data_IF_979624815391
#
_entry.id   IF_979624815391
#
_cell.length_a   1.000
_cell.length_b   1.000
_cell.length_c   1.000
_cell.angle_alpha   90.00
_cell.angle_beta   90.00
_cell.angle_gamma   90.00
#
_symmetry.space_group_name_H-M   'P 1'
#
loop_
_entity.id
_entity.type
_entity.pdbx_description
1 polymer ?
#
# COMPACT_ATOMS: atom_id res chain seq x y z
N UNK A 1 -0.42 2.24 -27.27
CA UNK A 1 -0.02 2.20 -26.13
C UNK A 1 0.97 1.99 -25.23
N UNK A 2 1.65 2.73 -24.54
CA UNK A 2 3.03 1.65 -24.44
C UNK A 2 3.00 0.56 -23.19
N UNK A 3 3.77 -0.29 -23.47
CA UNK A 3 3.39 -1.59 -22.37
C UNK A 3 4.23 -1.13 -21.27
N UNK A 4 3.21 -0.84 -20.14
CA UNK A 4 3.92 -0.55 -18.75
C UNK A 4 4.37 -1.81 -17.77
N UNK A 5 3.95 -3.17 -18.37
CA UNK A 5 4.88 -4.59 -17.46
C UNK A 5 5.73 -4.58 -17.97
N UNK A 6 6.14 -4.50 -19.57
CA UNK A 6 7.26 -4.63 -20.18
C UNK A 6 8.55 -3.47 -19.36
N UNK A 7 8.19 -2.29 -19.10
CA UNK A 7 9.01 -1.63 -18.60
C UNK A 7 9.02 -1.29 -17.45
N UNK A 8 8.39 -2.08 -16.51
CA UNK A 8 8.26 -2.10 -15.04
C UNK A 8 9.83 -3.58 -15.09
N UNK A 9 9.41 -4.58 -15.72
CA UNK A 9 10.35 -5.40 -15.66
C UNK A 9 11.56 -5.12 -16.54
N UNK A 10 11.47 -3.93 -17.41
CA UNK A 10 13.26 -3.97 -18.22
C UNK A 10 13.80 -2.99 -17.48
N UNK A 11 13.15 -1.94 -16.54
CA UNK A 11 13.91 -0.25 -16.54
C UNK A 11 13.78 -0.17 -14.62
N UNK A 12 12.89 -1.12 -13.82
CA UNK A 12 12.99 -0.91 -12.81
C UNK A 12 13.86 -1.93 -12.15
N UNK A 13 14.34 -1.71 -11.14
CA UNK A 13 15.07 -2.86 -9.85
C UNK A 13 14.53 -3.77 -9.08
N UNK A 14 14.05 -4.68 -9.32
CA UNK A 14 13.57 -5.84 -8.57
C UNK A 14 14.90 -6.37 -7.24
N UNK A 15 14.15 -5.53 -5.80
CA UNK A 15 14.86 -5.24 -4.80
C UNK A 15 14.60 -5.39 -3.62
N UNK A 16 14.80 -5.55 -2.29
CA UNK A 16 14.19 -5.87 -1.27
C UNK A 16 13.40 -4.90 -0.80
N UNK A 17 12.02 -4.60 -0.16
CA UNK A 17 11.49 -3.38 0.35
C UNK A 17 12.33 -3.19 1.86
N UNK A 18 12.95 -1.54 1.63
CA UNK A 18 13.62 -1.08 2.97
C UNK A 18 13.17 -1.65 4.33
N UNK A 19 11.73 -1.54 4.67
CA UNK A 19 11.57 -1.93 5.88
C UNK A 19 10.65 -3.27 6.43
N UNK A 20 10.41 -4.12 4.70
CA UNK A 20 10.35 -5.41 5.41
C UNK A 20 11.03 -5.94 3.67
N UNK A 21 12.58 -7.10 4.07
CA UNK A 21 12.91 -7.03 3.29
C UNK A 21 13.20 -8.37 2.64
N UNK A 22 11.94 -8.89 3.55
CA UNK A 22 11.06 -10.11 3.25
C UNK A 22 10.20 -10.11 1.67
N UNK A 23 9.95 -8.81 1.03
CA UNK A 23 9.54 -8.69 0.31
C UNK A 23 10.24 -8.02 -1.02
N UNK A 24 10.09 -8.48 -1.98
CA UNK A 24 10.89 -7.79 -3.28
C UNK A 24 9.68 -7.23 -4.18
N UNK A 25 10.12 -5.68 -4.46
CA UNK A 25 9.04 -5.14 -5.45
C UNK A 25 10.11 -4.25 -6.57
N UNK A 26 9.62 -4.12 -7.38
CA UNK A 26 9.88 -3.22 -8.17
C UNK A 26 9.76 -2.03 -8.39
N UNK A 27 11.19 -1.26 -8.31
CA UNK A 27 11.35 0.22 -7.61
C UNK A 27 11.85 0.99 -8.10
N UNK A 28 11.65 2.26 -8.38
CA UNK A 28 12.18 3.16 -9.81
C UNK A 28 13.33 3.59 -8.93
N UNK A 29 14.58 4.12 -9.87
CA UNK A 29 15.92 4.41 -9.82
C UNK A 29 15.89 5.61 -10.65
N UNK A 30 16.91 6.70 -10.13
CA UNK A 30 16.75 7.86 -10.70
C UNK A 30 17.29 8.18 -12.69
N UNK A 31 17.49 6.21 -12.92
CA UNK A 31 18.14 6.31 -14.57
C UNK A 31 17.13 5.03 -15.31
N UNK A 32 16.37 5.36 -14.28
CA UNK A 32 14.88 4.32 -14.85
C UNK A 32 14.38 5.03 -16.13
N UNK A 33 14.40 5.90 -16.31
CA UNK A 33 13.22 7.00 -17.04
C UNK A 33 12.09 7.04 -17.07
N UNK A 34 11.63 6.84 -15.75
CA UNK A 34 9.93 6.27 -15.38
C UNK A 34 8.76 7.53 -16.01
N UNK A 35 9.67 8.57 -15.26
CA UNK A 35 8.70 9.70 -15.23
C UNK A 35 9.14 10.52 -17.07
N UNK A 36 9.46 9.90 -17.80
CA UNK A 36 9.84 10.29 -19.59
C UNK A 36 8.82 9.05 -19.96
N UNK A 37 8.70 7.85 -19.70
CA UNK A 37 7.65 6.83 -20.00
C UNK A 37 6.35 7.50 -19.53
N UNK A 38 5.87 8.03 -18.62
CA UNK A 38 4.73 8.12 -18.11
C UNK A 38 4.08 9.02 -19.15
N UNK A 39 4.98 10.32 -19.13
CA UNK A 39 4.65 11.54 -19.71
C UNK A 39 4.56 13.00 -18.85
N UNK A 40 4.42 14.02 -19.41
CA UNK A 40 4.30 15.19 -19.00
C UNK A 40 2.39 14.97 -18.16
N UNK A 41 1.76 14.29 -19.22
CA UNK A 41 0.20 14.79 -18.39
C UNK A 41 -0.32 13.44 -17.69
N UNK A 42 1.40 12.19 -17.22
CA UNK A 42 0.89 11.33 -16.14
C UNK A 42 0.49 11.17 -14.90
N UNK A 43 -0.42 10.87 -14.44
CA UNK A 43 -0.35 10.50 -12.64
C UNK A 43 1.20 10.55 -12.44
N UNK A 44 1.31 10.89 -10.61
CA UNK A 44 2.65 10.68 -10.21
C UNK A 44 2.60 9.25 -10.00
N UNK A 45 4.10 8.46 -10.51
CA UNK A 45 4.14 7.35 -10.00
C UNK A 45 4.11 6.92 -8.46
N UNK A 46 3.36 7.07 -7.36
CA UNK A 46 2.92 6.62 -6.07
C UNK A 46 3.49 4.91 -5.94
N UNK A 47 3.17 4.53 -7.20
CA UNK A 47 3.37 3.07 -6.94
C UNK A 47 4.59 2.31 -6.97
N UNK A 48 5.66 3.08 -7.43
CA UNK A 48 6.88 3.13 -7.98
C UNK A 48 7.83 2.95 -6.74
N UNK A 49 7.40 3.70 -5.95
CA UNK A 49 8.33 3.84 -4.82
C UNK A 49 7.79 3.57 -3.54
N UNK A 50 8.35 3.72 -2.25
CA UNK A 50 8.28 3.00 -1.04
C UNK A 50 7.96 4.11 -0.01
N UNK A 51 6.49 4.37 -0.06
CA UNK A 51 6.05 5.23 1.40
C UNK A 51 5.69 4.37 2.45
N UNK A 52 6.17 5.39 3.65
CA UNK A 52 6.35 4.73 4.54
C UNK A 52 5.03 4.29 5.49
N UNK A 53 3.64 5.04 5.18
CA UNK A 53 2.15 4.01 5.62
C UNK A 53 2.12 3.06 5.18
N UNK A 54 2.33 2.09 4.17
CA UNK A 54 2.39 1.12 3.62
C UNK A 54 3.77 -0.03 4.05
N UNK A 55 4.85 0.46 4.00
CA UNK A 55 5.42 -0.10 5.04
C UNK A 55 5.33 -0.36 5.96
N UNK A 56 5.33 0.40 7.42
CA UNK A 56 4.74 0.35 8.39
C UNK A 56 3.53 -0.36 8.52
N UNK A 57 2.47 -0.32 7.76
CA UNK A 57 1.49 -1.47 7.85
C UNK A 57 1.84 -2.98 7.30
N UNK A 58 2.86 -2.81 6.51
CA UNK A 58 3.53 -4.54 5.86
C UNK A 58 4.21 -5.19 7.20
N UNK A 59 4.88 -4.05 7.58
CA UNK A 59 5.86 -4.72 8.72
C UNK A 59 5.11 -4.98 10.18
N UNK A 60 4.12 -4.29 10.67
CA UNK A 60 2.56 -4.67 11.89
C UNK A 60 2.32 -6.28 11.18
N UNK A 61 1.94 -6.10 10.06
CA UNK A 61 0.69 -7.68 9.07
C UNK A 61 2.13 -8.63 9.46
N UNK A 62 3.18 -8.67 9.02
CA UNK A 62 4.27 -9.25 9.08
C UNK A 62 4.56 -10.07 10.54
N UNK A 63 4.57 -9.12 11.29
CA UNK A 63 5.10 -9.18 13.07
C UNK A 63 4.13 -10.24 13.77
N UNK A 64 2.33 -10.14 12.87
CA UNK A 64 1.39 -10.81 13.54
C UNK A 64 0.66 -11.45 13.18
N UNK A 65 1.30 -12.62 11.95
CA UNK A 65 0.24 -13.10 11.46
C UNK A 65 -0.66 -13.80 11.85
N UNK A 66 -1.14 -14.57 13.16
CA UNK A 66 -1.74 -15.02 13.91
C UNK A 66 -2.99 -13.80 13.61
N UNK A 67 -3.33 -12.84 13.42
CA UNK A 67 -4.35 -11.54 13.29
C UNK A 67 -4.56 -11.59 11.86
N UNK A 68 -4.18 -12.42 11.22
CA UNK A 68 -4.87 -12.72 9.20
C UNK A 68 -5.06 -13.63 8.52
N UNK A 69 -4.62 -14.80 9.49
CA UNK A 69 -4.41 -16.19 9.33
C UNK A 69 -6.10 -16.66 8.61
N UNK A 70 -6.47 -16.65 6.93
CA UNK A 70 -7.74 -17.09 6.78
C UNK A 70 -8.79 -15.97 7.05
N UNK A 71 -8.44 -14.62 7.15
CA UNK A 71 -9.39 -13.59 7.20
C UNK A 71 -9.10 -13.26 5.38
N UNK A 72 -10.26 -12.54 4.89
CA UNK A 72 -10.45 -11.74 3.92
C UNK A 72 -9.85 -10.42 4.05
N UNK A 73 -9.28 -10.36 3.61
CA UNK A 73 -8.32 -8.51 3.57
C UNK A 73 -8.54 -7.92 2.26
N UNK A 74 -8.58 -6.21 2.62
CA UNK A 74 -8.94 -5.58 1.51
C UNK A 74 -7.75 -4.29 1.62
N UNK A 75 -6.95 -4.68 0.24
CA UNK A 75 -6.20 -3.43 0.63
C UNK A 75 -6.23 -2.37 -0.35
N UNK A 76 -6.70 -1.17 0.02
CA UNK A 76 -7.31 0.00 -0.56
C UNK A 76 -6.27 1.35 -1.23
N UNK A 77 -5.85 1.63 -2.03
CA UNK A 77 -5.00 2.42 -2.51
C UNK A 77 -3.60 1.41 -2.40
N UNK A 78 -3.36 0.34 -3.11
CA UNK A 78 -2.39 -0.85 -2.79
C UNK A 78 -1.21 -0.01 -3.30
N UNK A 79 -1.23 0.46 -4.12
CA UNK A 79 0.15 0.70 -5.22
C UNK A 79 1.06 0.07 -5.66
N UNK A 80 1.80 -0.02 -4.69
CA UNK A 80 2.90 -1.39 -4.71
C UNK A 80 2.35 -3.18 -4.90
N UNK A 81 1.33 -2.76 -4.02
CA UNK A 81 1.17 -4.32 -3.64
C UNK A 81 1.57 -5.17 -2.11
N UNK A 82 2.80 -3.63 -1.53
CA UNK A 82 3.62 -4.29 -0.44
C UNK A 82 2.49 -4.81 0.62
N UNK A 83 1.62 -3.93 1.05
CA UNK A 83 0.35 -4.20 2.18
C UNK A 83 -0.32 -5.44 1.41
N UNK A 84 -1.06 -5.53 1.02
CA UNK A 84 -1.36 -6.84 -0.21
C UNK A 84 -0.95 -8.11 0.39
N UNK A 85 0.22 -7.96 -0.35
CA UNK A 85 1.79 -8.67 -0.25
C UNK A 85 2.47 -9.24 0.74
N UNK A 86 2.23 -8.56 2.05
CA UNK A 86 2.53 -8.83 3.43
C UNK A 86 1.16 -9.45 4.40
N UNK A 87 -0.48 -9.52 3.79
CA UNK A 87 -1.45 -10.13 3.84
C UNK A 87 -1.38 -11.76 3.55
N UNK A 88 -0.97 -11.39 2.33
CA UNK A 88 -1.37 -13.02 1.56
C UNK A 88 0.08 -13.84 2.01
N UNK A 89 0.99 -13.16 2.75
CA UNK A 89 1.83 -14.34 3.04
C UNK A 89 1.53 -14.65 4.34
N UNK A 90 1.09 -14.15 4.87
CA UNK A 90 0.15 -14.58 6.64
C UNK A 90 -0.79 -15.76 6.12
N UNK A 91 -1.00 -16.02 4.97
CA UNK A 91 -2.14 -16.68 4.64
C UNK A 91 -3.65 -16.14 4.75
N UNK A 92 -3.82 -15.08 4.49
CA UNK A 92 -5.11 -14.58 4.19
C UNK A 92 -5.52 -13.81 2.99
N UNK A 93 -6.76 -14.25 2.43
CA UNK A 93 -7.81 -14.04 1.25
C UNK A 93 -7.69 -12.67 0.92
N UNK A 94 -6.78 -12.10 0.14
CA UNK A 94 -6.41 -10.78 -0.24
C UNK A 94 -7.33 -10.45 -1.61
N UNK A 95 -8.19 -9.33 -1.84
CA UNK A 95 -7.74 -8.85 -2.62
C UNK A 95 -7.76 -7.19 -2.46
N UNK A 96 -6.97 -6.55 -3.54
CA UNK A 96 -6.53 -5.26 -3.72
C UNK A 96 -6.98 -4.10 -4.66
N UNK A 97 -6.95 -3.41 -4.34
CA UNK A 97 -7.80 -1.79 -5.14
C UNK A 97 -7.26 -0.84 -5.52
N UNK A 98 -6.83 -0.56 -6.75
CA UNK A 98 -6.29 1.28 -6.84
C UNK A 98 -7.01 1.66 -8.29
N UNK A 99 -6.99 2.84 -8.16
CA UNK A 99 -7.45 3.99 -9.13
C UNK A 99 -6.24 4.13 -10.37
N UNK A 100 -5.37 3.87 -10.03
CA UNK A 100 -4.02 3.82 -11.17
C UNK A 100 -4.20 2.42 -11.95
N UNK A 101 -4.05 2.00 -13.21
CA UNK A 101 -3.96 0.64 -13.70
C UNK A 101 -2.86 0.63 -13.79
N UNK A 102 -1.61 1.65 -13.71
CA UNK A 102 -0.26 1.14 -14.15
C UNK A 102 0.07 0.63 -11.88
N UNK A 103 -0.12 1.07 -10.95
CA UNK A 103 -0.40 0.82 -9.96
C UNK A 103 -0.96 -0.68 -9.54
N UNK A 104 -1.86 -0.86 -10.13
CA UNK A 104 -2.67 -2.41 -10.69
C UNK A 104 -1.93 -3.29 -11.21
N UNK A 105 -0.89 -2.72 -11.96
CA UNK A 105 0.00 -3.51 -13.49
C UNK A 105 1.26 -4.12 -12.32
N UNK A 106 1.85 -2.96 -11.75
CA UNK A 106 2.86 -3.19 -10.93
C UNK A 106 2.83 -4.00 -9.85
N UNK A 107 1.86 -3.89 -8.73
CA UNK A 107 1.02 -4.41 -7.98
C UNK A 107 1.41 -6.22 -7.90
N UNK A 108 0.80 -6.40 -9.04
CA UNK A 108 0.59 -7.74 -9.97
C UNK A 108 1.89 -8.38 -9.93
N UNK A 109 3.00 -7.67 -10.51
CA UNK A 109 4.47 -7.76 -10.77
C UNK A 109 5.01 -8.31 -9.70
N UNK A 110 4.82 -7.28 -8.53
CA UNK A 110 5.72 -7.81 -7.60
C UNK A 110 4.89 -9.01 -6.40
N UNK A 111 3.42 -9.02 -6.33
CA UNK A 111 2.99 -10.59 -6.22
C UNK A 111 3.70 -11.74 -6.87
N UNK A 112 3.89 -11.54 -8.32
CA UNK A 112 4.56 -12.85 -8.98
C UNK A 112 5.81 -12.52 -8.72
N UNK A 113 6.59 -11.95 -8.50
CA UNK A 113 7.86 -11.75 -7.93
C UNK A 113 8.08 -12.48 -6.30
N UNK A 114 6.89 -12.16 -5.49
CA UNK A 114 6.69 -12.78 -4.54
C UNK A 114 6.31 -14.34 -3.94
N UNK A 115 5.91 -15.01 -5.16
CA UNK A 115 4.92 -16.16 -5.16
C UNK A 115 3.56 -15.88 -4.23
N UNK A 116 2.92 -15.01 -4.66
CA UNK A 116 1.63 -14.80 -3.48
C UNK A 116 0.33 -14.19 -4.79
N UNK A 117 -0.72 -15.17 -3.94
CA UNK A 117 -2.46 -14.91 -5.04
C UNK A 117 -2.94 -13.73 -4.47
N UNK A 118 -2.92 -12.89 -5.19
CA UNK A 118 -3.60 -11.51 -4.46
C UNK A 118 -4.79 -11.11 -6.01
N UNK A 119 -6.14 -10.86 -5.68
CA UNK A 119 -7.10 -10.52 -6.71
C UNK A 119 -7.19 -9.05 -6.79
N UNK A 120 -6.26 -8.95 -7.75
CA UNK A 120 -6.40 -7.08 -7.88
C UNK A 120 -7.49 -6.89 -9.07
N UNK A 121 -7.78 -5.37 -8.33
CA UNK A 121 -9.05 -5.14 -9.00
C UNK A 121 -8.67 -3.52 -9.37
N UNK A 122 -9.09 -2.76 -10.77
CA UNK A 122 -9.22 -1.10 -10.91
C UNK A 122 -10.30 -0.87 -10.93
N UNK A 123 -10.14 0.15 -9.97
CA UNK A 123 -11.41 1.14 -9.41
C UNK A 123 -10.84 2.30 -8.28
N UNK A 124 -11.89 2.62 -8.07
CA UNK A 124 -12.34 3.23 -6.63
C UNK A 124 -12.68 2.77 -5.25
N UNK A 125 -11.69 1.67 -5.36
CA UNK A 125 -12.15 1.49 -3.71
C UNK A 125 -13.22 1.97 -2.39
N UNK A 126 -12.61 3.17 -2.29
CA UNK A 126 -13.58 3.89 -1.35
C UNK A 126 -15.27 4.34 -2.18
N UNK A 127 -15.31 3.91 -2.89
CA UNK A 127 -16.78 4.00 -3.00
C UNK A 127 -18.06 2.65 -3.36
N UNK A 128 -17.15 1.60 -2.81
CA UNK A 128 -17.72 0.47 -2.28
C UNK A 128 -17.83 0.01 -1.16
N UNK A 129 -19.13 -0.50 -0.55
CA UNK A 129 -18.82 -1.55 0.65
C UNK A 129 -18.59 -2.96 0.44
N UNK A 130 -17.15 -2.89 1.38
CA UNK A 130 -16.57 -3.84 1.05
C UNK A 130 -16.92 -5.26 2.38
N UNK A 131 -16.83 -6.18 1.86
CA UNK A 131 -17.17 -7.57 2.53
C UNK A 131 -15.78 -8.49 3.27
N UNK A 132 -15.13 -7.20 3.68
CA UNK A 132 -13.88 -7.91 4.18
C UNK A 132 -13.98 -7.62 5.64
N UNK A 133 -13.13 -8.80 6.27
CA UNK A 133 -12.68 -8.62 7.72
C UNK A 133 -11.77 -7.79 8.10
N UNK A 134 -11.08 -7.56 7.61
CA UNK A 134 -9.94 -6.25 7.18
C UNK A 134 -9.62 -5.21 6.49
N UNK A 135 -10.07 -4.37 7.00
CA UNK A 135 -9.53 -3.27 5.21
C UNK A 135 -8.10 -2.77 5.67
N UNK A 136 -7.29 -2.35 4.96
CA UNK A 136 -5.70 -1.83 5.27
C UNK A 136 -5.75 -0.54 4.27
N UNK A 137 -5.77 0.50 5.11
CA UNK A 137 -5.36 2.01 4.40
C UNK A 137 -3.67 2.13 4.62
N UNK A 138 -3.17 2.25 3.38
CA UNK A 138 -1.80 2.70 3.62
C UNK A 138 -1.00 4.33 2.57
N UNK A 139 -1.08 4.91 3.63
CA UNK A 139 -0.50 6.34 3.63
C UNK A 139 -1.48 7.02 2.45
N UNK A 140 -2.70 7.16 2.84
CA UNK A 140 -4.27 7.71 2.25
C UNK A 140 -4.13 9.14 2.89
N UNK A 141 -3.75 9.39 3.92
CA UNK A 141 -3.99 10.44 4.53
C UNK A 141 -2.90 11.81 4.30
N UNK A 142 -2.63 11.91 2.79
CA UNK A 142 -1.63 12.87 2.58
C UNK A 142 -2.26 14.62 1.92
N UNK A 143 -3.61 14.44 1.70
CA UNK A 143 -4.37 15.17 0.79
C UNK A 143 -5.80 15.52 2.21
N UNK A 144 -6.09 16.52 2.27
CA UNK A 144 -7.50 16.84 2.64
C UNK A 144 -8.62 16.05 2.66
N UNK A 145 -8.58 15.93 0.87
CA UNK A 145 -10.13 15.57 0.18
C UNK A 145 -10.03 14.10 0.49
N UNK A 146 -9.10 13.72 0.25
CA UNK A 146 -8.65 11.99 0.28
C UNK A 146 -8.76 11.64 1.68
N UNK A 147 -8.34 12.45 2.57
CA UNK A 147 -8.34 11.98 4.06
C UNK A 147 -9.64 11.41 4.44
N UNK A 148 -11.03 12.71 4.09
CA UNK A 148 -11.86 12.63 4.68
C UNK A 148 -12.91 11.85 4.24
N UNK A 149 -12.57 11.35 2.98
CA UNK A 149 -13.32 10.31 2.30
C UNK A 149 -12.91 8.82 2.88
N UNK A 150 -11.57 8.49 2.81
CA UNK A 150 -11.15 7.77 3.65
C UNK A 150 -11.64 7.49 5.27
N UNK A 151 -11.69 8.71 5.83
CA UNK A 151 -11.87 8.41 7.46
C UNK A 151 -13.58 7.99 7.06
N UNK A 152 -14.72 8.84 6.42
CA UNK A 152 -15.93 8.28 6.14
C UNK A 152 -16.03 6.95 5.93
N UNK A 153 -15.32 6.52 4.89
CA UNK A 153 -15.25 5.37 4.17
C UNK A 153 -14.74 4.12 5.35
N UNK A 154 -13.61 4.48 6.16
CA UNK A 154 -13.30 3.60 7.08
C UNK A 154 -14.94 3.35 8.39
N UNK A 155 -15.43 4.29 8.79
CA UNK A 155 -16.22 4.27 9.54
C UNK A 155 -17.69 3.61 8.99
N UNK A 156 -17.93 3.24 7.85
CA UNK A 156 -19.03 2.58 7.30
C UNK A 156 -18.41 1.11 6.94
N UNK A 157 -17.62 0.65 7.39
CA UNK A 157 -17.17 -0.44 7.50
C UNK A 157 -17.27 -0.97 8.25
N UNK A 158 -17.65 -2.99 8.50
CA UNK A 158 -18.40 -3.73 9.30
C UNK A 158 -16.79 -3.99 9.87
N UNK A 159 -16.00 -4.71 8.58
CA UNK A 159 -14.67 -5.08 9.24
C UNK A 159 -13.93 -4.27 9.82
N UNK A 160 -12.79 -4.54 10.89
CA UNK A 160 -11.51 -4.10 11.74
C UNK A 160 -11.03 -2.96 10.34
N UNK A 161 -10.29 -1.88 10.46
CA UNK A 161 -9.88 -1.24 9.61
C UNK A 161 -8.06 -0.43 10.46
N UNK A 162 -7.05 -0.96 9.39
CA UNK A 162 -5.94 -0.63 9.74
C UNK A 162 -5.67 0.31 8.74
N UNK A 163 -4.92 1.26 9.55
CA UNK A 163 -4.32 2.81 8.69
C UNK A 163 -2.86 2.73 9.05
N UNK A 164 -2.13 2.75 8.17
CA UNK A 164 -0.58 2.77 8.09
C UNK A 164 -0.20 4.28 7.63
N UNK A 165 0.34 5.20 8.52
CA UNK A 165 0.89 6.52 8.68
C UNK A 165 1.64 6.97 8.82
N UNK A 166 2.82 8.04 8.57
CA UNK A 166 3.77 8.51 9.34
C UNK A 166 3.40 10.18 9.50
N UNK A 167 2.47 10.00 10.76
CA UNK A 167 2.10 11.51 10.85
C UNK A 167 1.30 12.54 9.86
N UNK A 168 0.53 12.28 8.84
CA UNK A 168 0.21 13.22 7.63
C UNK A 168 -0.41 14.31 8.41
N UNK A 169 -0.51 14.96 8.02
CA UNK A 169 -0.95 16.77 8.46
C UNK A 169 -2.69 16.14 8.52
N UNK A 170 -3.43 15.30 7.56
CA UNK A 170 -4.79 15.32 7.32
C UNK A 170 -5.25 13.83 7.84
N UNK A 171 -3.80 12.94 8.88
CA UNK A 171 -4.71 12.32 9.22
C UNK A 171 -5.41 12.72 11.13
N UNK A 172 -6.71 12.26 10.92
CA UNK A 172 -7.17 12.28 12.90
C UNK A 172 -6.91 12.34 13.69
N UNK A 173 -5.49 12.09 14.65
CA UNK A 173 -4.69 11.43 15.31
C UNK A 173 -5.78 10.93 16.24
N UNK A 174 -6.15 12.02 16.83
CA UNK A 174 -7.38 12.18 18.00
C UNK A 174 -8.82 11.03 17.88
N UNK A 175 -8.76 10.83 16.64
CA UNK A 175 -9.89 9.74 16.46
C UNK A 175 -9.43 8.49 16.07
N UNK A 176 -8.49 8.34 16.13
CA UNK A 176 -7.96 6.67 16.21
C UNK A 176 -7.21 6.22 17.17
N UNK A 177 -7.06 4.66 17.45
CA UNK A 177 -6.26 4.19 18.60
C UNK A 177 -5.24 3.50 18.02
N UNK A 178 -4.28 4.07 18.50
CA UNK A 178 -3.02 3.38 18.32
C UNK A 178 -2.72 1.95 18.01
N UNK A 179 -1.98 1.37 17.96
CA UNK A 179 -1.89 0.10 17.45
C UNK A 179 -0.38 -0.69 17.37
N UNK A 180 0.54 -0.04 16.78
CA UNK A 180 1.87 -0.43 17.22
C UNK A 180 2.91 1.39 16.60
N UNK A 181 3.97 1.39 16.40
CA UNK A 181 5.02 2.11 15.75
C UNK A 181 6.17 1.70 15.26
N UNK A 182 6.51 1.91 14.34
CA UNK A 182 8.28 1.60 13.97
C UNK A 182 8.80 2.79 13.10
N UNK A 183 10.14 2.38 13.08
CA UNK A 183 11.00 3.29 12.84
C UNK A 183 10.95 2.91 10.97
N UNK A 184 10.46 3.57 9.70
CA UNK A 184 10.62 3.44 8.46
C UNK A 184 11.11 4.11 7.79
N UNK A 185 11.84 3.95 6.52
CA UNK A 185 12.09 4.73 5.55
C UNK A 185 10.59 5.45 4.85
N UNK A 186 10.95 7.26 4.31
CA UNK A 186 9.59 7.47 3.12
C UNK A 186 10.65 8.19 2.09
N UNK A 187 9.69 8.16 1.29
CA UNK A 187 10.32 8.74 -0.12
C UNK A 187 11.05 9.70 -0.05
N UNK A 188 11.97 9.95 -0.36
CA UNK A 188 12.81 11.35 -0.57
C UNK A 188 14.13 11.37 0.64
N UNK A 189 13.28 10.65 2.14
CA UNK A 189 14.26 10.45 3.27
C UNK A 189 15.12 9.69 3.03
N UNK A 190 16.54 9.97 3.89
CA UNK A 190 17.33 9.19 4.12
C UNK A 190 17.35 8.29 5.46
N UNK A 191 17.01 8.99 6.18
CA UNK A 191 16.86 8.23 8.20
C UNK A 191 15.81 7.61 7.87
N UNK A 192 15.09 6.53 8.56
CA UNK A 192 14.32 6.18 9.21
C UNK A 192 13.57 6.85 9.95
N UNK A 193 12.02 7.56 10.43
CA UNK A 193 11.49 7.74 10.97
C UNK A 193 9.88 6.97 11.36
N UNK A 194 9.93 7.32 12.33
CA UNK A 194 8.72 7.20 13.38
C UNK A 194 6.98 7.10 12.32
N UNK A 195 6.67 5.95 12.00
CA UNK A 195 5.27 5.73 11.33
C UNK A 195 4.29 5.17 12.48
N UNK A 196 3.17 4.82 11.99
CA UNK A 196 2.32 4.24 13.01
C UNK A 196 1.35 3.43 12.19
N UNK A 197 1.04 2.53 12.98
CA UNK A 197 -0.53 1.77 12.67
C UNK A 197 -1.40 2.17 13.98
N UNK A 198 -2.73 2.45 13.16
CA UNK A 198 -3.86 2.74 14.07
C UNK A 198 -5.12 2.40 13.45
N UNK A 199 -6.06 2.05 14.37
CA UNK A 199 -7.59 1.58 14.58
C UNK A 199 -8.68 2.96 14.44
N UNK A 200 -9.68 2.19 13.89
CA UNK A 200 -11.14 3.06 14.57
C UNK A 200 -11.19 2.39 16.08
N UNK A 201 -11.16 3.52 17.51
CA UNK A 201 -12.02 2.97 18.41
C UNK A 201 -13.05 2.18 18.31
#
# INVERSE_FOLDING_TARGET
>A
MRDIALFIKTHLTLAPAKAVPEIMLYQAHPKSGLTRFLGDDGASPYWAYGWAGGHVLARYILDHPEKLQGRRVLDIGTGSGIVAIAAARTGARVEAVDIDLHAVTAARLNAEANDVDVLFHLGDGLAVTPEADLICLGDLFYEQGLAARALAFAKSCKGEVWIGDPGRKALPHNALRHLASYDVPDFGQSVPAPAWVWTLP
#
